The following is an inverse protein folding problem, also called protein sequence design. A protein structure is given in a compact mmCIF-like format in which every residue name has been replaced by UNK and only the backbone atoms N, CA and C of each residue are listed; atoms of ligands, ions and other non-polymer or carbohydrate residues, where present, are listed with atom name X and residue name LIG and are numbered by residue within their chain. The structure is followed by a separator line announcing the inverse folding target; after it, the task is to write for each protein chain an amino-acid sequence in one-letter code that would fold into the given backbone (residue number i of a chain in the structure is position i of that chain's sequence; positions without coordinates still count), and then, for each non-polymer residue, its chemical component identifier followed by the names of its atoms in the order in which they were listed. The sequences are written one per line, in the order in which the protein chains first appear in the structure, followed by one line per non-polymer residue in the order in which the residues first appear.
data_IF_410908699115
#
_entry.id   IF_410908699115
#
_cell.length_a   1.000
_cell.length_b   1.000
_cell.length_c   1.000
_cell.angle_alpha   90.00
_cell.angle_beta   90.00
_cell.angle_gamma   90.00
#
_symmetry.space_group_name_H-M   'P 1'
#
loop_
_entity.id
_entity.type
_entity.pdbx_description
1 polymer ?
#
# COMPACT_ATOMS: atom_id res chain seq x y z
N UNK A 1 -15.00 22.81 -5.77
CA UNK A 1 -16.03 20.97 -5.34
C UNK A 1 -15.51 20.77 -4.03
N UNK A 2 -16.53 20.71 -2.94
CA UNK A 2 -16.14 20.60 -1.96
C UNK A 2 -16.06 19.18 -1.75
N UNK A 3 -14.83 18.45 -1.33
CA UNK A 3 -13.93 17.26 -1.06
C UNK A 3 -15.25 16.53 -0.31
N UNK A 4 -16.13 15.55 -0.75
CA UNK A 4 -17.56 14.82 0.27
C UNK A 4 -15.97 13.80 0.42
N UNK A 5 -15.72 13.70 2.10
CA UNK A 5 -14.75 13.30 2.76
C UNK A 5 -15.53 12.05 3.13
N UNK A 6 -14.81 10.79 2.36
CA UNK A 6 -15.26 9.66 2.57
C UNK A 6 -15.59 9.02 4.20
N UNK A 7 -17.03 8.66 4.68
CA UNK A 7 -17.02 7.94 5.93
C UNK A 7 -15.98 6.61 6.23
N UNK A 8 -15.48 6.91 7.47
CA UNK A 8 -14.88 5.40 8.30
C UNK A 8 -15.54 4.51 7.68
N UNK A 9 -16.59 4.37 7.18
CA UNK A 9 -17.68 2.80 7.09
C UNK A 9 -17.52 2.69 5.71
N UNK A 10 -17.05 3.63 5.06
CA UNK A 10 -16.79 3.42 3.50
C UNK A 10 -15.37 2.80 2.83
N UNK A 11 -14.47 3.60 4.12
CA UNK A 11 -12.87 3.43 3.98
C UNK A 11 -12.64 1.58 4.27
N UNK A 12 -13.26 1.56 4.94
CA UNK A 12 -13.40 0.33 5.71
C UNK A 12 -14.07 -0.79 4.55
N UNK A 13 -14.70 -0.59 3.99
CA UNK A 13 -15.79 -0.76 2.74
C UNK A 13 -14.46 -1.64 2.05
N UNK A 14 -13.54 -0.30 1.37
CA UNK A 14 -13.04 -0.34 0.18
C UNK A 14 -11.84 -1.76 0.59
N UNK A 15 -11.26 -1.11 1.59
CA UNK A 15 -10.49 -2.17 2.24
C UNK A 15 -10.80 -3.30 2.20
N UNK A 16 -12.01 -3.70 2.58
CA UNK A 16 -12.39 -5.37 2.95
C UNK A 16 -12.70 -5.50 1.27
N UNK A 17 -12.63 -4.83 0.40
CA UNK A 17 -12.98 -5.13 -0.69
C UNK A 17 -11.70 -5.18 -1.38
N UNK A 18 -11.06 -4.27 -1.62
CA UNK A 18 -9.55 -4.66 -1.36
C UNK A 18 -8.74 -6.41 -1.48
N UNK A 19 -8.83 -6.47 -0.05
CA UNK A 19 -8.80 -7.67 0.50
C UNK A 19 -9.23 -8.80 -0.31
N UNK A 20 -10.69 -8.91 -0.42
CA UNK A 20 -11.18 -10.05 -1.15
C UNK A 20 -11.20 -9.80 -2.75
N UNK A 21 -10.66 -9.07 -3.45
CA UNK A 21 -9.90 -8.92 -4.61
C UNK A 21 -8.42 -9.25 -4.90
N UNK A 22 -7.60 -9.32 -3.82
CA UNK A 22 -5.86 -9.85 -3.60
C UNK A 22 -6.54 -11.08 -3.56
N UNK A 23 -7.33 -11.61 -3.05
CA UNK A 23 -7.68 -13.29 -2.72
C UNK A 23 -8.07 -14.09 -3.63
N UNK A 24 -8.97 -13.17 -4.48
CA UNK A 24 -9.36 -13.58 -5.65
C UNK A 24 -8.26 -14.02 -6.96
N UNK A 25 -7.59 -12.54 -6.51
CA UNK A 25 -6.47 -12.89 -7.82
C UNK A 25 -5.29 -14.27 -7.43
N UNK A 26 -5.00 -13.88 -6.66
CA UNK A 26 -4.06 -15.22 -6.01
C UNK A 26 -4.03 -15.40 -3.93
N UNK A 27 -4.68 -17.15 -4.24
CA UNK A 27 -5.18 -17.55 -3.04
C UNK A 27 -4.14 -17.92 -2.55
N UNK A 28 -4.19 -16.99 -1.08
CA UNK A 28 -3.04 -17.43 0.27
C UNK A 28 -2.39 -15.92 -0.07
N UNK A 29 -2.45 -14.92 -1.02
CA UNK A 29 -0.85 -13.77 -0.74
C UNK A 29 -1.19 -13.23 0.23
N UNK A 30 -2.08 -13.02 1.29
CA UNK A 30 -2.14 -11.89 2.75
C UNK A 30 -1.57 -12.76 3.36
N UNK A 31 -1.66 -14.31 3.91
CA UNK A 31 -0.94 -15.58 4.84
C UNK A 31 0.66 -15.11 4.35
N UNK A 32 1.01 -15.34 2.79
CA UNK A 32 2.46 -15.32 2.83
C UNK A 32 2.82 -14.25 2.97
N UNK A 33 2.58 -13.15 3.06
CA UNK A 33 3.43 -12.05 3.18
C UNK A 33 3.23 -11.95 4.88
N UNK A 34 2.17 -12.45 5.58
CA UNK A 34 2.31 -12.46 7.25
C UNK A 34 3.15 -13.37 7.43
N UNK A 35 3.04 -14.41 7.02
CA UNK A 35 4.53 -15.68 7.21
C UNK A 35 5.78 -15.26 7.54
N UNK A 36 5.73 -14.18 6.31
CA UNK A 36 7.22 -13.61 6.04
C UNK A 36 8.02 -12.60 7.10
N UNK A 37 7.18 -12.44 8.08
CA UNK A 37 7.16 -11.39 9.35
C UNK A 37 7.64 -12.13 10.30
N UNK A 38 7.31 -13.74 9.98
CA UNK A 38 7.23 -14.12 11.44
C UNK A 38 9.08 -14.43 11.94
N UNK A 39 9.76 -14.86 10.74
CA UNK A 39 11.04 -15.32 11.52
C UNK A 39 12.10 -13.37 11.82
N UNK A 40 11.66 -12.76 11.61
CA UNK A 40 11.69 -11.51 12.14
C UNK A 40 11.56 -11.31 13.76
N UNK A 41 10.42 -11.80 13.95
CA UNK A 41 9.93 -11.78 15.03
C UNK A 41 10.52 -12.29 16.06
N UNK A 42 10.34 -13.60 15.70
CA UNK A 42 11.11 -15.09 16.20
C UNK A 42 12.67 -14.52 16.64
N UNK A 43 13.54 -13.85 15.47
CA UNK A 43 14.55 -13.68 16.00
C UNK A 43 14.81 -12.39 16.74
N UNK A 44 14.22 -11.84 17.21
CA UNK A 44 13.66 -10.37 17.60
C UNK A 44 13.55 -11.10 18.91
N UNK A 45 12.86 -11.91 19.76
CA UNK A 45 12.35 -12.20 21.02
C UNK A 45 13.52 -13.18 21.17
N UNK A 46 13.77 -14.46 20.47
CA UNK A 46 14.79 -15.20 21.01
C UNK A 46 16.31 -14.46 21.37
N UNK A 47 16.56 -12.75 20.15
CA UNK A 47 17.95 -12.50 20.85
C UNK A 47 17.63 -11.84 22.00
N UNK A 48 16.53 -11.31 22.36
CA UNK A 48 16.32 -10.89 23.89
C UNK A 48 16.55 -11.78 25.13
N UNK A 49 15.64 -12.96 25.26
CA UNK A 49 15.42 -14.61 26.24
C UNK A 49 17.15 -14.70 26.13
N UNK A 50 18.17 -14.63 25.01
CA UNK A 50 19.00 -14.95 25.07
C UNK A 50 20.22 -14.29 25.89
N UNK A 51 20.22 -13.13 25.01
CA UNK A 51 20.56 -11.72 26.08
C UNK A 51 20.81 -11.72 27.28
N UNK A 52 19.17 -12.25 27.95
CA UNK A 52 19.11 -12.32 29.71
C UNK A 52 19.12 -13.72 30.02
N UNK A 53 19.38 -14.85 29.83
CA UNK A 53 20.02 -15.91 30.08
C UNK A 53 21.52 -16.09 29.91
N UNK A 54 22.10 -15.05 29.47
CA UNK A 54 23.66 -15.10 29.58
C UNK A 54 24.16 -14.07 30.53
N UNK A 55 23.26 -13.03 30.66
CA UNK A 55 23.79 -12.18 32.02
C UNK A 55 23.67 -13.15 33.00
N UNK A 56 22.49 -13.38 33.31
CA UNK A 56 22.34 -13.95 34.57
C UNK A 56 22.62 -15.29 34.89
N UNK A 57 23.00 -16.07 33.63
CA UNK A 57 23.84 -17.38 33.39
C UNK A 57 25.68 -16.51 34.20
N UNK A 58 26.27 -15.89 33.84
CA UNK A 58 27.74 -15.35 34.23
C UNK A 58 27.63 -14.75 35.87
N UNK A 59 26.24 -13.87 35.98
CA UNK A 59 26.27 -13.45 37.33
C UNK A 59 26.25 -14.44 38.45
N UNK A 60 25.42 -15.37 37.65
CA UNK A 60 25.26 -16.61 38.92
C UNK A 60 26.50 -17.42 38.92
N UNK A 61 27.62 -16.89 37.53
CA UNK A 61 28.22 -18.11 37.89
C UNK A 61 28.38 -19.61 37.50
N UNK A 62 27.27 -19.49 36.50
CA UNK A 62 26.46 -21.03 35.69
C UNK A 62 28.23 -21.60 34.91
N UNK A 63 28.25 -22.56 34.58
CA UNK A 63 29.14 -23.23 33.86
C UNK A 63 28.89 -23.14 32.31
N UNK A 64 29.97 -22.80 31.84
CA UNK A 64 30.20 -22.57 30.01
C UNK A 64 29.52 -23.19 29.40
N UNK A 65 29.21 -24.96 29.70
CA UNK A 65 28.78 -25.66 29.27
C UNK A 65 26.99 -25.45 28.94
N UNK A 66 26.38 -24.82 30.19
CA UNK A 66 25.12 -24.10 30.01
C UNK A 66 24.70 -23.03 29.21
N UNK A 67 25.82 -22.05 28.81
CA UNK A 67 25.67 -20.67 27.91
C UNK A 67 25.84 -20.97 26.66
N UNK A 68 26.68 -22.13 26.25
CA UNK A 68 27.02 -22.51 25.20
C UNK A 68 25.61 -23.57 24.90
N UNK A 69 25.38 -24.56 25.64
CA UNK A 69 23.70 -24.66 25.12
C UNK A 69 22.57 -24.70 24.79
N UNK A 70 21.98 -23.06 25.65
CA UNK A 70 21.24 -21.87 25.54
C UNK A 70 21.39 -21.18 24.22
N UNK A 71 22.88 -20.69 24.02
CA UNK A 71 23.19 -20.41 22.52
C UNK A 71 22.54 -21.11 21.18
N UNK A 72 23.17 -22.23 21.85
CA UNK A 72 23.15 -23.43 20.60
C UNK A 72 21.37 -23.61 20.06
N UNK A 73 20.71 -23.50 21.28
CA UNK A 73 19.16 -23.94 20.69
C UNK A 73 18.89 -22.71 20.42
N UNK A 74 19.01 -21.62 20.57
CA UNK A 74 18.18 -20.23 20.20
C UNK A 74 19.18 -20.28 18.55
N UNK A 75 20.53 -20.25 18.43
CA UNK A 75 20.82 -20.53 16.77
C UNK A 75 20.34 -21.66 16.21
N UNK A 76 19.72 -22.59 16.72
CA UNK A 76 18.42 -23.22 16.29
C UNK A 76 17.60 -23.47 15.71
N UNK A 77 17.02 -22.58 16.67
CA UNK A 77 15.38 -21.55 16.47
C UNK A 77 15.66 -20.79 15.16
N UNK A 78 16.60 -20.25 15.27
CA UNK A 78 17.01 -18.73 14.86
C UNK A 78 17.14 -19.38 12.68
N UNK A 79 17.77 -20.71 12.94
CA UNK A 79 18.44 -21.50 11.39
C UNK A 79 17.20 -21.78 11.05
N UNK A 80 15.98 -22.32 12.37
CA UNK A 80 14.85 -22.98 11.61
C UNK A 80 13.74 -21.97 10.62
N UNK A 81 14.01 -20.56 11.56
CA UNK A 81 13.31 -19.80 10.90
C UNK A 81 13.78 -18.92 9.96
N UNK A 82 15.06 -18.81 9.78
CA UNK A 82 15.47 -18.38 8.16
C UNK A 82 15.48 -19.42 7.25
N UNK A 83 15.61 -20.83 7.63
CA UNK A 83 14.65 -21.45 6.55
C UNK A 83 13.57 -21.50 6.06
N UNK A 84 12.13 -21.37 6.56
CA UNK A 84 11.11 -20.87 6.79
C UNK A 84 11.13 -19.55 6.02
N UNK A 85 11.89 -19.07 5.68
CA UNK A 85 11.50 -17.18 5.44
C UNK A 85 12.15 -17.56 3.93
N UNK A 86 13.23 -18.17 3.83
CA UNK A 86 13.75 -18.51 2.28
C UNK A 86 12.71 -19.69 1.77
N UNK A 87 11.98 -20.43 2.11
CA UNK A 87 11.55 -21.36 1.57
C UNK A 87 10.07 -20.55 0.79
N UNK A 88 9.52 -19.49 2.26
CA UNK A 88 8.50 -19.15 1.96
C UNK A 88 8.86 -17.41 0.60
N UNK A 89 9.78 -17.24 0.77
CA UNK A 89 10.39 -16.00 -0.32
C UNK A 89 10.55 -16.29 -1.20
N UNK A 90 11.30 -17.44 -1.35
CA UNK A 90 10.76 -18.54 -3.17
C UNK A 90 9.25 -18.70 -3.50
N UNK A 91 8.76 -18.97 -3.08
CA UNK A 91 7.08 -18.79 -2.69
C UNK A 91 6.15 -17.52 -3.08
N UNK A 92 6.36 -16.87 -2.18
CA UNK A 92 5.74 -14.97 -2.68
C UNK A 92 6.63 -14.49 -3.71
N UNK A 93 7.64 -14.79 -4.34
CA UNK A 93 8.12 -14.15 -5.27
C UNK A 93 7.37 -14.89 -6.93
N UNK A 94 7.20 -16.17 -6.68
CA UNK A 94 6.45 -16.68 -7.67
C UNK A 94 4.86 -16.46 -8.07
N UNK A 95 5.14 -16.06 -7.05
CA UNK A 95 2.88 -15.61 -6.74
C UNK A 95 2.79 -14.72 -6.82
N UNK A 96 4.05 -13.35 -6.56
CA UNK A 96 3.70 -11.79 -6.97
C UNK A 96 3.40 -11.82 -8.15
N UNK A 97 4.62 -12.55 -9.08
CA UNK A 97 4.34 -12.36 -10.43
C UNK A 97 2.72 -12.88 -11.15
N UNK A 98 2.40 -13.68 -10.31
CA UNK A 98 0.79 -14.39 -10.89
C UNK A 98 -0.35 -13.29 -10.26
N UNK A 99 0.26 -13.01 -9.15
CA UNK A 99 -0.98 -11.83 -8.83
C UNK A 99 -1.26 -10.62 -9.72
N UNK A 100 -0.10 -10.08 -9.83
CA UNK A 100 -0.01 -8.88 -10.99
C UNK A 100 -0.53 -9.30 -12.50
N UNK A 101 -0.20 -10.01 -12.89
CA UNK A 101 -0.66 -10.60 -13.90
C UNK A 101 -2.34 -10.65 -13.77
N UNK A 102 -2.66 -11.47 -12.85
CA UNK A 102 -4.13 -11.64 -12.93
C UNK A 102 -4.96 -10.33 -12.46
N UNK A 103 -4.05 -9.10 -11.79
CA UNK A 103 -5.18 -8.04 -11.57
C UNK A 103 -5.08 -7.28 -13.04
N UNK A 104 -4.17 -7.56 -13.34
CA UNK A 104 -4.03 -6.84 -14.83
C UNK A 104 -4.92 -7.69 -15.76
N UNK A 105 -5.15 -8.77 -16.24
CA UNK A 105 -6.02 -9.60 -16.79
C UNK A 105 -7.42 -9.21 -16.48
N UNK A 106 -7.59 -8.97 -15.14
CA UNK A 106 -9.20 -8.27 -14.61
C UNK A 106 -9.49 -6.74 -15.50
N UNK A 107 -8.67 -6.06 -15.27
CA UNK A 107 -8.83 -4.92 -16.40
C UNK A 107 -8.96 -4.70 -17.47
N UNK A 108 -8.20 -5.43 -17.66
CA UNK A 108 -8.12 -5.78 -19.58
C UNK A 108 -9.23 -6.53 -19.82
N UNK A 109 -9.29 -7.66 -19.11
CA UNK A 109 -10.93 -7.91 -19.33
C UNK A 109 -12.55 -7.23 -19.37
N UNK A 110 -12.33 -6.24 -18.26
CA UNK A 110 -12.91 -5.05 -18.17
C UNK A 110 -13.39 -4.23 -19.35
N UNK A 111 -12.12 -4.11 -19.82
CA UNK A 111 -11.75 -2.72 -21.01
C UNK A 111 -12.78 -3.88 -22.18
N UNK A 112 -12.23 -5.13 -22.28
CA UNK A 112 -12.99 -5.69 -23.40
C UNK A 112 -14.18 -5.95 -23.19
N UNK A 113 -14.90 -6.27 -22.05
CA UNK A 113 -16.66 -6.28 -21.89
C UNK A 113 -17.21 -4.66 -22.04
N UNK A 114 -16.33 -3.67 -21.92
CA UNK A 114 -17.18 -2.15 -22.06
C UNK A 114 -17.79 -2.22 -23.69
N UNK A 115 -18.63 -1.32 -23.73
CA UNK A 115 -18.72 -0.68 -24.86
C UNK A 115 -17.31 -0.14 -25.77
N UNK A 116 -17.03 0.43 -27.19
CA UNK A 116 -16.20 0.94 -27.24
C UNK A 116 -16.79 2.58 -27.04
N UNK A 117 -18.02 3.19 -26.98
CA UNK A 117 -18.37 4.30 -27.07
C UNK A 117 -18.28 4.38 -25.52
N UNK A 118 -17.98 3.93 -24.62
CA UNK A 118 -16.99 3.92 -23.20
C UNK A 118 -15.81 4.19 -22.81
N UNK A 119 -15.34 3.42 -24.00
CA UNK A 119 -13.73 3.24 -23.98
C UNK A 119 -13.11 4.39 -24.16
N UNK A 120 -13.73 5.22 -25.62
CA UNK A 120 -13.28 6.45 -25.51
C UNK A 120 -13.61 7.74 -25.19
N UNK A 121 -14.48 7.64 -24.02
CA UNK A 121 -14.69 8.80 -23.20
C UNK A 121 -13.80 8.92 -22.64
N UNK A 122 -13.21 10.25 -22.61
CA UNK A 122 -12.10 11.13 -21.32
C UNK A 122 -12.33 10.70 -20.41
N UNK A 123 -13.32 10.75 -19.50
CA UNK A 123 -13.82 10.36 -18.34
C UNK A 123 -13.22 8.82 -17.67
N UNK A 124 -13.90 7.93 -18.70
CA UNK A 124 -13.99 6.48 -18.64
C UNK A 124 -11.61 6.12 -18.90
N UNK A 125 -11.40 7.19 -19.63
CA UNK A 125 -9.87 6.74 -19.93
C UNK A 125 -9.18 7.68 -18.91
N UNK A 126 -9.29 8.33 -18.05
CA UNK A 126 -8.87 9.40 -17.27
C UNK A 126 -9.07 8.33 -15.88
N UNK A 127 -10.62 7.66 -15.60
CA UNK A 127 -10.29 6.43 -14.81
C UNK A 127 -9.89 5.22 -14.66
N UNK A 128 -8.98 4.80 -16.21
CA UNK A 128 -8.54 3.47 -16.07
C UNK A 128 -7.07 3.98 -16.11
N UNK A 129 -6.55 5.24 -16.38
CA UNK A 129 -5.46 5.49 -16.20
C UNK A 129 -4.60 5.74 -14.62
N UNK A 130 -6.31 6.06 -13.80
CA UNK A 130 -5.89 6.43 -12.49
C UNK A 130 -5.48 4.90 -11.85
N UNK A 131 -6.48 3.80 -12.51
CA UNK A 131 -6.52 2.62 -11.81
C UNK A 131 -5.35 1.51 -12.08
N UNK A 132 -4.98 1.71 -13.34
CA UNK A 132 -3.37 1.58 -14.03
C UNK A 132 -2.60 1.86 -12.99
N UNK A 133 -2.16 3.22 -12.47
CA UNK A 133 -1.52 3.95 -11.93
C UNK A 133 -1.19 2.95 -10.17
N UNK A 134 -2.71 3.23 -9.71
CA UNK A 134 -2.72 2.82 -8.70
C UNK A 134 -2.69 1.46 -7.96
N UNK A 135 -2.77 0.36 -9.06
CA UNK A 135 -2.06 -1.03 -9.26
C UNK A 135 -0.90 -1.35 -9.10
N UNK A 136 0.18 -0.60 -9.83
CA UNK A 136 1.84 -1.22 -10.12
C UNK A 136 2.19 -0.13 -8.89
N UNK A 137 1.91 0.99 -8.04
CA UNK A 137 2.45 2.04 -7.61
C UNK A 137 3.23 0.87 -5.87
N UNK A 138 4.32 1.23 -5.88
CA UNK A 138 4.39 0.42 -4.77
C UNK A 138 3.86 1.01 -3.34
N UNK A 139 4.38 2.58 -3.15
CA UNK A 139 3.33 3.27 -2.14
C UNK A 139 2.31 3.52 -2.09
N UNK A 140 1.45 3.46 -2.84
CA UNK A 140 0.42 4.06 -2.31
C UNK A 140 -0.91 3.13 -2.82
N UNK A 141 -0.32 2.05 -4.03
CA UNK A 141 -1.02 0.81 -4.59
C UNK A 141 -1.33 -0.37 -3.90
N UNK A 142 -2.13 -1.19 -4.64
CA UNK A 142 -2.12 -2.59 -3.89
C UNK A 142 -1.24 -3.31 -3.07
N UNK A 143 -0.17 -3.06 -3.75
CA UNK A 143 1.00 -3.82 -2.61
C UNK A 143 0.99 -2.71 -1.19
N UNK A 144 1.35 -1.68 -1.57
CA UNK A 144 1.02 -1.10 0.02
C UNK A 144 0.01 -1.60 1.13
N UNK A 145 -0.92 -1.87 0.40
CA UNK A 145 -2.13 -2.54 1.29
C UNK A 145 -1.61 -3.65 1.94
N UNK A 146 -0.76 -4.39 1.17
CA UNK A 146 -0.09 -6.08 1.79
C UNK A 146 0.99 -5.70 2.95
N UNK A 147 1.75 -4.62 2.92
CA UNK A 147 3.00 -3.76 3.75
C UNK A 147 2.35 -3.34 5.40
N UNK A 148 1.04 -2.51 4.66
CA UNK A 148 0.25 -2.01 5.71
C UNK A 148 -0.17 -3.53 6.41
N UNK A 149 -1.31 -4.54 6.09
CA UNK A 149 -1.91 -5.07 6.82
C UNK A 149 -0.72 -6.05 7.71
N UNK A 150 0.04 -6.63 6.41
CA UNK A 150 0.92 -7.73 7.14
C UNK A 150 2.13 -7.22 8.62
N UNK A 151 1.95 -5.03 8.69
CA UNK A 151 2.74 -4.44 9.89
C UNK A 151 1.78 -4.55 10.84
N UNK A 152 0.09 -4.17 10.54
CA UNK A 152 -0.63 -4.52 11.68
C UNK A 152 -0.40 -5.79 12.66
N UNK A 153 -0.56 -6.47 11.77
CA UNK A 153 -0.71 -8.51 11.83
C UNK A 153 0.78 -8.48 12.38
N UNK A 154 1.64 -8.66 12.39
CA UNK A 154 2.86 -8.65 12.81
C UNK A 154 2.74 -8.07 14.39
N UNK A 155 2.41 -6.92 14.43
CA UNK A 155 2.90 -5.81 15.76
C UNK A 155 1.64 -6.20 16.41
N UNK A 156 0.27 -6.78 16.02
CA UNK A 156 -0.29 -7.26 17.07
C UNK A 156 0.10 -8.71 18.14
N UNK A 157 1.15 -9.28 17.19
CA UNK A 157 2.05 -10.95 17.53
C UNK A 157 2.76 -10.47 18.50
N UNK A 158 3.71 -9.21 17.95
CA UNK A 158 4.85 -8.73 18.68
C UNK A 158 4.59 -8.19 20.30
N UNK A 159 2.98 -7.48 20.48
CA UNK A 159 2.59 -6.97 21.62
C UNK A 159 2.06 -8.15 22.41
N UNK A 160 1.94 -9.28 22.33
CA UNK A 160 1.00 -10.65 22.38
C UNK A 160 2.19 -11.22 23.28
N UNK A 161 3.30 -11.10 22.26
CA UNK A 161 4.51 -11.91 22.98
C UNK A 161 5.45 -11.32 23.75
N UNK A 162 5.81 -9.56 23.48
CA UNK A 162 6.12 -8.83 24.63
C UNK A 162 5.60 -9.00 25.71
N UNK A 163 4.53 -8.82 25.80
CA UNK A 163 3.80 -8.86 27.29
C UNK A 163 3.64 -10.41 27.59
N UNK A 164 3.68 -11.46 27.02
CA UNK A 164 4.13 -13.19 27.66
C UNK A 164 5.46 -13.23 28.13
N UNK A 165 6.82 -12.84 27.64
CA UNK A 165 7.85 -12.85 28.16
C UNK A 165 8.21 -11.75 29.29
N UNK A 166 7.60 -9.85 28.84
CA UNK A 166 7.53 -9.51 30.64
C UNK A 166 6.71 -9.58 31.80
N UNK A 167 5.79 -10.52 31.19
CA UNK A 167 4.40 -10.87 32.17
C UNK A 167 5.38 -11.40 33.58
N UNK A 168 6.23 -12.48 33.77
CA UNK A 168 6.80 -13.14 34.58
C UNK A 168 7.93 -12.18 35.79
N UNK A 169 8.29 -11.27 35.01
CA UNK A 169 9.12 -10.31 35.55
C UNK A 169 8.38 -9.67 36.17
N UNK A 170 6.85 -8.64 35.88
CA UNK A 170 6.37 -7.75 36.19
C UNK A 170 5.55 -8.24 37.65
N UNK A 171 5.15 -9.53 37.82
CA UNK A 171 4.18 -10.18 38.95
C UNK A 171 5.19 -11.11 39.56
N UNK A 172 6.64 -10.60 39.86
CA UNK A 172 7.28 -11.27 40.85
C UNK A 172 6.92 -11.18 42.45
N UNK A 173 6.70 -9.89 43.31
CA UNK A 173 6.39 -9.57 44.05
C UNK A 173 4.75 -9.02 44.64
N UNK A 174 3.72 -9.90 45.03
CA UNK A 174 2.77 -9.47 45.53
C UNK A 174 2.69 -8.64 47.38
N UNK A 175 4.13 -8.16 47.66
CA UNK A 175 4.12 -7.80 48.98
C UNK A 175 2.73 -6.88 49.17
N UNK A 176 1.81 -6.63 50.37
CA UNK A 176 1.29 -5.53 50.53
C UNK A 176 1.85 -4.43 50.51
N UNK A 177 0.86 -3.40 49.62
CA UNK A 177 0.94 -2.33 49.44
C UNK A 177 1.11 -1.09 50.44
N UNK A 178 1.88 -0.59 51.34
CA UNK A 178 1.96 0.44 52.39
C UNK A 178 3.12 1.76 51.98
N UNK A 179 3.80 1.28 51.36
CA UNK A 179 4.19 2.70 51.08
C UNK A 179 4.68 2.73 49.73
N UNK A 180 5.27 4.11 49.14
CA UNK A 180 5.64 4.57 47.76
C UNK A 180 6.64 3.53 46.78
N UNK A 181 7.53 2.89 48.37
CA UNK A 181 8.64 2.11 47.95
C UNK A 181 8.22 0.60 47.82
N UNK A 182 7.36 0.16 48.25
CA UNK A 182 6.85 -1.16 48.49
C UNK A 182 5.32 -1.20 47.36
N UNK A 183 5.22 -0.34 46.69
CA UNK A 183 4.31 0.27 45.59
C UNK A 183 5.22 -0.26 44.19
N UNK A 184 6.04 1.03 44.16
CA UNK A 184 6.82 0.59 43.08
C UNK A 184 7.77 -0.54 42.82
N UNK A 185 7.71 -1.69 43.84
CA UNK A 185 8.42 -2.86 43.90
C UNK A 185 7.06 -4.02 43.68
N UNK A 186 5.82 -3.56 43.96
CA UNK A 186 4.84 -4.38 43.17
C UNK A 186 4.48 -4.27 41.60
N UNK A 187 3.29 -5.50 41.63
CA UNK A 187 3.22 -5.28 40.34
C UNK A 187 2.18 -4.41 40.08
N UNK A 188 1.44 -3.65 40.74
CA UNK A 188 0.85 -2.24 40.42
C UNK A 188 1.65 -1.33 39.79
N UNK A 189 2.94 -0.99 40.95
CA UNK A 189 3.52 0.09 40.00
C UNK A 189 4.53 -0.40 38.67
N UNK A 190 4.33 -1.59 37.97
CA UNK A 190 4.67 -1.81 37.24
C UNK A 190 3.50 -1.60 35.77
N UNK A 191 1.92 -1.84 36.66
CA UNK A 191 1.03 -1.48 35.90
C UNK A 191 0.41 -0.08 35.43
N UNK A 192 1.41 0.75 36.53
CA UNK A 192 0.71 2.35 36.49
C UNK A 192 1.87 2.73 35.46
N UNK A 193 2.95 2.56 35.30
CA UNK A 193 4.18 2.97 34.51
C UNK A 193 3.56 1.97 33.04
N UNK A 194 2.80 1.03 32.73
CA UNK A 194 2.45 0.15 31.77
C UNK A 194 1.25 1.59 30.78
N UNK A 195 0.62 1.85 32.17
CA UNK A 195 -0.68 2.40 32.01
C UNK A 195 -0.37 4.26 30.92
N UNK A 196 1.30 4.63 31.63
CA UNK A 196 1.83 6.04 31.69
C UNK A 196 2.23 5.82 30.17
N UNK A 197 3.21 4.95 30.18
CA UNK A 197 3.35 4.64 28.62
C UNK A 197 2.86 4.71 27.34
N UNK A 198 1.53 3.59 27.88
CA UNK A 198 0.50 3.67 26.67
C UNK A 198 -0.38 4.63 26.40
N UNK A 199 -0.31 5.63 27.57
CA UNK A 199 -1.17 7.01 27.75
C UNK A 199 -0.56 7.83 26.49
N UNK A 200 0.89 7.47 26.72
CA UNK A 200 1.58 8.51 25.86
C UNK A 200 1.80 7.89 24.00
N UNK A 201 1.98 6.73 24.01
CA UNK A 201 0.93 6.19 22.86
C UNK A 201 0.07 6.54 21.92
N UNK A 202 -1.00 6.37 23.08
CA UNK A 202 -2.21 6.74 22.25
C UNK A 202 -2.21 8.27 22.47
N UNK A 203 -1.57 8.84 22.64
CA UNK A 203 -1.35 10.38 22.44
C UNK A 203 -0.89 10.97 21.29
N UNK A 204 0.45 10.22 21.20
CA UNK A 204 1.04 10.08 19.93
C UNK A 204 0.38 9.82 18.51
N UNK A 205 -0.44 8.56 18.68
CA UNK A 205 -1.74 7.83 17.75
C UNK A 205 -2.63 8.00 17.55
N UNK A 206 -3.41 9.16 18.59
CA UNK A 206 -4.84 10.00 18.43
C UNK A 206 -4.68 11.53 18.05
N UNK A 207 -3.59 12.41 18.43
CA UNK A 207 -3.37 13.45 18.32
C UNK A 207 -2.24 14.11 17.55
N UNK A 208 -1.20 13.18 17.26
CA UNK A 208 0.25 13.91 16.59
C UNK A 208 -0.01 12.70 15.01
N UNK A 209 0.01 11.85 14.75
CA UNK A 209 0.26 11.07 13.98
C UNK A 209 -1.22 11.62 12.22
N UNK A 210 -2.46 11.42 13.13
CA UNK A 210 -2.99 12.45 12.09
C UNK A 210 -2.66 13.49 11.45
N UNK A 211 -2.40 14.30 12.40
CA UNK A 211 -1.71 15.64 11.76
C UNK A 211 -0.51 15.79 11.00
N UNK A 212 0.81 14.68 11.34
CA UNK A 212 1.52 14.27 10.34
C UNK A 212 0.96 14.07 8.97
N UNK A 213 0.18 12.90 8.89
CA UNK A 213 -0.71 12.17 7.46
C UNK A 213 -1.11 13.46 6.81
N UNK A 214 -1.83 14.03 7.80
CA UNK A 214 -2.76 15.03 7.05
C UNK A 214 -1.61 16.09 6.45
N UNK A 215 -0.80 16.60 6.22
CA UNK A 215 0.31 17.54 5.79
C UNK A 215 0.48 16.30 4.74
N UNK A 216 0.98 14.88 4.47
CA UNK A 216 1.04 13.99 3.96
C UNK A 216 0.11 13.92 2.82
N UNK A 217 -1.19 14.19 3.05
CA UNK A 217 -2.00 13.53 2.08
C UNK A 217 -2.60 15.00 1.34
N UNK A 218 -2.47 15.94 1.67
CA UNK A 218 -2.78 17.02 1.45
C UNK A 218 -1.58 17.28 0.24
N UNK A 219 -0.73 16.96 0.35
CA UNK A 219 0.74 16.76 -1.03
C UNK A 219 0.03 15.67 -2.10
N UNK A 220 -0.31 14.78 -1.83
CA UNK A 220 -0.85 13.63 -3.01
C UNK A 220 -2.31 13.84 -3.59
N UNK A 221 -2.87 15.14 -3.16
CA UNK A 221 -4.68 15.28 -3.09
C UNK A 221 -4.40 16.94 -3.89
N UNK A 222 -3.47 17.79 -3.89
CA UNK A 222 -3.67 19.25 -4.29
C UNK A 222 -3.13 19.31 -5.63
N UNK A 223 -4.31 19.69 -6.21
CA UNK A 223 -4.34 19.93 -7.82
C UNK A 223 -3.48 20.57 -8.49
N UNK A 224 -2.70 21.59 -8.40
CA UNK A 224 -1.48 22.01 -8.72
C UNK A 224 -0.19 21.06 -8.42
N UNK A 225 -0.22 20.65 -7.65
CA UNK A 225 0.73 19.71 -7.53
C UNK A 225 0.46 18.05 -8.39
N UNK A 226 -0.75 17.43 -8.28
CA UNK A 226 -0.69 16.86 -9.31
C UNK A 226 -0.90 17.31 -10.85
N UNK A 227 -1.16 17.96 -10.95
CA UNK A 227 -1.01 18.92 -12.39
C UNK A 227 1.05 19.00 -12.92
N UNK A 228 1.22 19.65 -11.89
CA UNK A 228 2.75 19.99 -12.30
C UNK A 228 3.85 18.95 -12.42
N UNK A 229 3.23 18.00 -11.17
CA UNK A 229 3.72 15.97 -11.21
C UNK A 229 3.29 15.98 -12.89
N UNK A 230 2.02 16.00 -13.24
CA UNK A 230 1.75 14.98 -14.89
C UNK A 230 2.45 15.95 -15.62
N UNK A 231 2.75 17.18 -15.58
CA UNK A 231 3.57 17.53 -16.85
C UNK A 231 4.87 17.26 -16.36
N UNK A 232 5.74 17.55 -15.32
CA UNK A 232 6.59 16.66 -15.04
C UNK A 232 7.11 15.61 -15.52
N UNK A 233 6.42 14.64 -15.46
CA UNK A 233 6.12 13.08 -15.95
C UNK A 233 5.99 13.49 -17.80
N UNK A 234 5.68 13.92 -18.19
CA UNK A 234 4.65 13.94 -19.24
C UNK A 234 6.63 14.61 -20.29
N UNK A 235 6.89 15.55 -19.75
CA UNK A 235 8.30 16.05 -20.02
C UNK A 235 8.89 14.69 -20.51
N UNK A 236 9.48 14.35 -19.73
CA UNK A 236 10.35 12.81 -18.96
C UNK A 236 10.06 11.90 -19.77
N UNK A 237 8.35 11.65 -19.96
CA UNK A 237 8.47 9.85 -21.01
C UNK A 237 8.73 10.95 -22.50
N UNK A 238 8.24 11.71 -23.03
CA UNK A 238 8.25 12.37 -24.48
C UNK A 238 9.84 12.65 -24.76
N UNK A 239 10.71 13.22 -23.52
CA UNK A 239 12.25 12.99 -24.01
C UNK A 239 13.00 12.26 -23.68
N UNK A 240 12.83 11.38 -22.40
CA UNK A 240 13.68 10.62 -22.25
C UNK A 240 13.35 9.02 -22.71
N UNK A 241 12.19 8.73 -22.57
CA UNK A 241 11.89 7.07 -23.34
C UNK A 241 11.56 7.55 -24.41
N UNK A 242 10.92 8.38 -24.96
CA UNK A 242 10.37 8.10 -26.17
C UNK A 242 11.26 8.81 -27.45
N UNK A 243 12.14 8.32 -28.01
CA UNK A 243 13.02 8.46 -29.20
C UNK A 243 12.59 8.75 -30.35
N UNK A 244 11.43 9.02 -30.88
CA UNK A 244 10.58 9.23 -31.51
C UNK A 244 10.80 10.64 -32.15
N UNK A 245 10.10 11.06 -30.72
CA UNK A 245 10.43 12.74 -30.54
C UNK A 245 11.45 13.49 -31.17
N UNK A 246 12.30 12.62 -30.79
CA UNK A 246 14.16 13.15 -31.14
C UNK A 246 14.41 14.09 -32.18
N UNK A 247 13.47 14.01 -33.08
CA UNK A 247 14.03 14.62 -34.19
C UNK A 247 13.24 15.58 -34.53
N UNK A 248 11.76 15.94 -34.12
CA UNK A 248 10.91 16.97 -34.09
C UNK A 248 11.60 17.84 -33.66
N UNK A 249 12.13 17.00 -31.72
CA UNK A 249 12.94 18.54 -31.24
C UNK A 249 13.94 18.91 -31.09
N UNK A 250 14.90 18.43 -32.29
CA UNK A 250 16.13 18.71 -32.82
C UNK A 250 15.64 19.87 -33.57
N UNK A 251 14.18 19.33 -34.79
CA UNK A 251 14.21 20.47 -36.06
C UNK A 251 13.57 21.43 -35.57
N UNK A 252 12.64 21.91 -34.35
CA UNK A 252 12.17 22.51 -33.88
C UNK A 252 13.23 23.29 -33.11
N UNK A 253 14.10 23.23 -32.39
CA UNK A 253 14.48 23.81 -31.36
C UNK A 253 14.17 23.64 -30.05
N UNK A 254 13.19 22.64 -29.86
CA UNK A 254 12.60 22.79 -28.53
C UNK A 254 13.66 22.49 -27.12
N UNK A 255 14.57 22.31 -27.54
CA UNK A 255 15.05 21.53 -25.79
C UNK A 255 15.05 22.65 -24.89
N UNK A 256 15.22 23.91 -24.89
CA UNK A 256 15.00 24.94 -24.09
C UNK A 256 14.17 24.99 -23.63
N UNK A 257 12.97 24.79 -24.15
CA UNK A 257 11.55 25.44 -24.13
C UNK A 257 10.47 23.92 -23.03
N UNK A 258 11.18 22.74 -23.49
CA UNK A 258 10.88 21.53 -22.84
C UNK A 258 11.86 21.64 -21.35
N UNK A 259 13.41 21.50 -21.40
CA UNK A 259 14.19 22.02 -20.34
C UNK A 259 12.98 23.62 -19.13
N UNK A 260 13.03 24.20 -19.57
CA UNK A 260 12.33 24.80 -18.74
C UNK A 260 10.91 24.85 -17.99
N UNK A 261 10.34 24.22 -18.65
CA UNK A 261 8.84 23.56 -18.50
C UNK A 261 8.91 22.98 -17.48
N UNK A 262 9.87 21.32 -17.40
CA UNK A 262 10.55 20.54 -17.07
C UNK A 262 10.69 21.32 -15.23
N UNK A 263 11.97 22.14 -15.83
CA UNK A 263 12.22 22.58 -14.42
C UNK A 263 11.11 23.57 -13.43
N UNK A 264 10.58 24.24 -13.72
CA UNK A 264 9.06 24.96 -13.58
C UNK A 264 8.43 23.77 -12.79
N UNK A 265 7.82 23.19 -13.52
CA UNK A 265 7.37 21.64 -12.82
C UNK A 265 8.16 20.98 -11.81
N UNK A 266 9.51 20.23 -11.94
CA UNK A 266 9.83 20.16 -10.87
C UNK A 266 9.72 20.74 -9.51
N UNK A 267 10.40 21.58 -9.27
CA UNK A 267 10.47 22.99 -8.36
C UNK A 267 9.34 23.18 -7.77
N UNK A 268 8.24 23.47 -8.62
CA UNK A 268 6.65 23.58 -8.05
C UNK A 268 6.56 22.48 -7.02
N UNK A 269 7.30 20.81 -7.85
CA UNK A 269 6.95 19.63 -6.65
C UNK A 269 7.55 19.40 -5.88
N UNK A 270 9.32 19.88 -5.69
CA UNK A 270 9.96 19.98 -4.90
C UNK A 270 9.80 20.96 -3.92
N UNK A 271 9.36 22.06 -4.24
CA UNK A 271 9.31 23.01 -2.82
C UNK A 271 8.06 22.39 -1.72
N UNK A 272 6.72 22.37 -2.60
CA UNK A 272 5.53 21.91 -1.98
C UNK A 272 6.27 20.35 -0.44
N UNK A 273 6.55 18.85 -1.36
CA UNK A 273 7.70 18.19 -0.95
C UNK A 273 8.01 18.32 0.35
N UNK A 274 9.25 19.43 0.28
CA UNK A 274 10.29 20.43 0.87
C UNK A 274 9.14 20.55 2.68
N UNK A 275 8.18 21.54 2.23
CA UNK A 275 7.61 22.41 2.58
C UNK A 275 6.71 21.35 3.79
N UNK A 276 6.27 20.26 3.04
CA UNK A 276 5.27 19.01 4.20
C UNK A 276 6.43 18.38 4.66
N UNK A 277 7.73 17.89 4.57
CA UNK A 277 8.60 17.50 4.71
C UNK A 277 8.98 17.94 6.65
N UNK A 278 9.28 19.36 6.25
CA UNK A 278 9.58 20.53 7.35
C UNK A 278 8.62 20.55 8.54
N UNK A 279 7.15 20.42 8.00
CA UNK A 279 6.12 20.53 8.96
C UNK A 279 5.60 19.16 9.54
N UNK A 280 5.98 18.05 8.58
CA UNK A 280 5.87 16.58 9.36
C UNK A 280 7.10 16.48 10.57
N UNK A 281 7.79 17.06 9.93
CA UNK A 281 9.48 16.68 10.83
C UNK A 281 8.86 17.42 12.49
N UNK A 282 8.69 18.64 12.51
CA UNK A 282 7.85 19.37 13.94
C UNK A 282 6.94 18.04 14.76
N UNK A 283 6.17 17.60 14.24
CA UNK A 283 4.99 16.38 14.47
C UNK A 283 6.05 15.02 15.17
N UNK A 284 7.14 14.42 14.59
CA UNK A 284 7.77 13.48 14.77
C UNK A 284 8.88 13.86 15.79
N UNK A 285 9.34 15.20 15.81
CA UNK A 285 10.23 15.18 16.35
C UNK A 285 9.94 15.58 18.04
N UNK A 286 8.14 15.86 18.20
CA UNK A 286 7.42 15.99 19.55
C UNK A 286 7.40 14.18 19.82
N UNK A 287 6.88 13.80 18.33
CA UNK A 287 6.82 11.79 18.88
C UNK A 287 7.73 11.74 19.58
N UNK A 288 9.09 11.71 18.96
CA UNK A 288 10.73 11.29 19.61
C UNK A 288 10.68 11.44 21.14
N UNK A 289 10.13 13.00 21.22
CA UNK A 289 10.52 13.53 22.86
C UNK A 289 9.78 12.65 23.80
N UNK A 290 8.49 12.39 23.65
CA UNK A 290 7.53 11.49 23.59
C UNK A 290 7.99 9.75 24.15
N UNK A 291 9.06 9.51 22.98
CA UNK A 291 9.42 8.01 23.02
C UNK A 291 10.40 8.08 24.29
N UNK A 292 11.30 8.91 24.38
CA UNK A 292 12.52 9.31 25.12
C UNK A 292 12.34 9.55 26.84
N UNK A 293 11.29 10.43 26.29
CA UNK A 293 10.54 10.04 28.14
C UNK A 293 10.19 8.89 28.12
N UNK A 294 9.07 8.16 27.91
CA UNK A 294 8.68 6.58 28.06
C UNK A 294 9.84 5.87 28.46
N UNK A 295 11.23 5.96 27.49
CA UNK A 295 12.51 5.09 27.62
C UNK A 295 12.99 5.91 29.22
N UNK A 296 13.25 6.92 29.68
CA UNK A 296 13.74 6.93 30.57
C UNK A 296 13.26 6.64 31.76
N UNK A 297 11.06 6.65 31.84
CA UNK A 297 10.53 6.42 32.78
C UNK A 297 10.97 4.79 32.78
N UNK A 298 10.93 3.78 31.85
CA UNK A 298 11.14 2.92 32.22
C UNK A 298 12.69 1.88 32.40
N UNK A 299 13.39 2.89 32.03
CA UNK A 299 14.76 2.58 32.49
C UNK A 299 15.04 2.65 33.58
N UNK A 300 14.48 4.31 34.24
CA UNK A 300 14.60 4.49 35.42
C UNK A 300 13.97 3.37 36.54
N UNK A 301 12.62 3.01 36.09
CA UNK A 301 11.81 1.63 37.08
C UNK A 301 12.50 0.31 37.12
N UNK A 302 13.30 -0.33 36.07
CA UNK A 302 13.90 -1.21 35.79
C UNK A 302 15.26 -0.74 36.47
N UNK A 303 15.75 0.19 36.67
CA UNK A 303 17.21 0.41 37.52
C UNK A 303 16.89 -0.05 38.86
N UNK A 304 15.74 1.03 39.17
CA UNK A 304 15.00 1.21 40.57
C UNK A 304 14.82 0.00 41.41
N UNK A 305 14.38 -1.07 41.14
CA UNK A 305 13.83 -2.67 41.12
C UNK A 305 14.93 -3.10 41.28
N UNK A 306 16.12 -3.50 40.15
CA UNK A 306 17.24 -4.21 40.08
C UNK A 306 18.31 -3.48 41.68
N UNK A 307 18.20 -2.42 41.47
CA UNK A 307 19.22 -1.83 42.59
C UNK A 307 18.77 -2.46 44.15
N UNK A 308 17.06 -2.37 44.35
CA UNK A 308 16.64 -3.12 45.75
C UNK A 308 16.30 -4.41 45.39
N UNK A 309 17.18 -5.40 44.20
CA UNK A 309 16.87 -7.28 44.26
C UNK A 309 15.90 -7.56 44.14
N UNK A 310 15.06 -6.39 43.12
CA UNK A 310 13.61 -7.63 42.84
C UNK A 310 13.70 -7.68 41.31
N UNK A 311 14.54 -7.70 40.44
CA UNK A 311 14.63 -7.69 39.12
C UNK A 311 16.66 -8.50 39.00
N UNK A 312 16.59 -9.74 38.70
CA UNK A 312 17.85 -9.70 38.21
C UNK A 312 18.55 -8.84 37.03
N UNK A 313 19.76 -8.95 36.50
CA UNK A 313 20.18 -8.26 35.34
C UNK A 313 19.94 -8.59 33.98
N UNK A 314 19.30 -9.98 34.13
CA UNK A 314 19.09 -10.52 32.57
C UNK A 314 17.18 -9.83 32.83
N UNK A 315 16.40 -9.94 33.93
CA UNK A 315 15.15 -9.48 33.77
C UNK A 315 14.94 -7.70 33.62
N UNK A 316 16.10 -7.30 33.78
CA UNK A 316 15.90 -6.03 33.34
C UNK A 316 15.89 -5.96 31.78
N UNK A 317 17.17 -6.29 31.21
CA UNK A 317 17.01 -6.95 29.89
C UNK A 317 15.46 -7.16 29.17
N UNK A 318 15.00 -8.38 29.83
CA UNK A 318 13.55 -8.99 29.21
C UNK A 318 12.88 -7.50 29.39
N UNK A 319 12.48 -6.54 30.67
CA UNK A 319 11.71 -5.99 30.77
C UNK A 319 12.12 -4.92 29.73
N UNK A 320 13.01 -4.11 29.58
CA UNK A 320 13.47 -3.18 28.90
C UNK A 320 12.88 -3.36 27.49
N UNK A 321 13.59 -3.89 26.91
CA UNK A 321 13.80 -4.47 25.40
C UNK A 321 12.21 -5.06 25.05
N UNK A 322 11.57 -5.83 25.95
CA UNK A 322 10.45 -5.96 25.92
C UNK A 322 9.18 -4.85 25.48
N UNK A 323 9.40 -4.13 26.50
CA UNK A 323 8.84 -3.04 26.42
C UNK A 323 8.96 -2.19 25.17
N UNK A 324 10.45 -1.56 24.73
CA UNK A 324 11.03 -1.20 23.83
C UNK A 324 10.08 -1.46 22.16
N UNK A 325 10.13 -2.98 22.52
CA UNK A 325 9.44 -3.46 20.84
C UNK A 325 7.77 -3.61 21.24
N UNK A 326 6.89 -3.98 22.30
CA UNK A 326 5.57 -3.13 22.30
C UNK A 326 5.17 -1.69 22.17
N UNK A 327 6.20 -0.91 22.32
CA UNK A 327 6.17 0.73 22.06
C UNK A 327 6.19 0.27 20.34
N UNK A 328 6.95 0.38 19.51
CA UNK A 328 7.47 -0.10 18.22
C UNK A 328 6.84 -0.68 17.64
N UNK A 329 6.21 -1.63 18.25
CA UNK A 329 4.74 -2.41 17.50
C UNK A 329 3.50 -1.69 17.39
N UNK A 330 3.10 -0.67 18.60
CA UNK A 330 1.98 0.24 18.50
C UNK A 330 1.90 1.14 18.01
N UNK A 331 3.67 1.59 17.90
CA UNK A 331 3.51 2.83 16.33
C UNK A 331 3.46 1.94 15.45
N UNK A 332 4.09 1.18 14.98
CA UNK A 332 3.42 0.39 13.71
C UNK A 332 2.21 0.06 13.28
N UNK A 333 1.84 -0.15 14.44
CA UNK A 333 0.12 -0.85 14.05
C UNK A 333 -0.62 0.91 13.73
N UNK A 334 -0.32 2.12 14.57
CA UNK A 334 -1.05 3.21 14.64
C UNK A 334 -0.81 3.94 13.04
N UNK A 335 0.61 3.95 12.61
CA UNK A 335 0.89 4.36 11.24
C UNK A 335 0.40 3.94 10.03
N UNK A 336 0.60 2.33 10.56
CA UNK A 336 0.24 1.28 9.02
C UNK A 336 -1.41 1.00 9.09
N UNK A 337 -2.36 1.49 9.94
CA UNK A 337 -3.37 1.70 10.23
C UNK A 337 -4.05 3.24 9.86
N UNK A 338 -3.79 3.92 10.36
CA UNK A 338 -3.63 5.23 9.71
C UNK A 338 -3.60 5.29 8.12
N UNK A 339 -2.39 4.86 7.63
CA UNK A 339 -2.05 4.34 6.34
C UNK A 339 -3.10 3.80 5.29
N UNK A 340 -3.64 3.00 5.60
CA UNK A 340 -4.68 2.30 5.40
C UNK A 340 -5.71 2.83 4.84
N UNK A 341 -5.87 3.87 5.94
CA UNK A 341 -7.49 4.31 6.06
C UNK A 341 -7.32 6.05 4.98
N UNK A 342 -6.12 6.17 4.73
CA UNK A 342 -5.76 7.01 4.22
C UNK A 342 -5.68 7.03 2.61
N UNK A 343 -4.87 5.72 2.33
CA UNK A 343 -5.07 5.12 0.91
C UNK A 343 -6.17 4.40 0.18
N UNK A 344 -7.11 3.89 1.45
CA UNK A 344 -8.09 3.66 0.93
C UNK A 344 -9.43 4.42 0.06
N UNK A 345 -8.72 5.65 -0.23
CA UNK A 345 -9.14 7.17 -1.19
C UNK A 345 -8.46 7.12 -2.55
N UNK A 346 -7.43 6.12 -2.34
CA UNK A 346 -6.87 5.82 -3.94
C UNK A 346 -7.02 4.62 -4.60
N UNK A 347 -7.43 3.52 -3.45
CA UNK A 347 -8.08 2.71 -4.02
C UNK A 347 -9.40 2.12 -5.22
N UNK A 348 -10.59 3.57 -3.77
CA UNK A 348 -11.63 3.68 -4.61
C UNK A 348 -11.80 4.00 -6.24
N UNK A 349 -10.54 4.82 -6.97
CA UNK A 349 -10.44 5.13 -8.11
C UNK A 349 -10.30 4.02 -8.93
N UNK A 350 -9.56 2.60 -8.58
CA UNK A 350 -9.67 1.50 -8.96
C UNK A 350 -11.21 1.11 -9.12
N UNK A 351 -12.13 1.22 -7.87
CA UNK A 351 -13.49 0.45 -8.15
C UNK A 351 -14.20 1.39 -8.91
N UNK A 352 -13.80 2.69 -8.90
CA UNK A 352 -14.19 3.72 -9.90
C UNK A 352 -14.61 3.43 -11.18
N UNK A 353 -13.25 2.61 -11.81
CA UNK A 353 -13.20 2.14 -13.31
C UNK A 353 -14.21 1.07 -13.55
N UNK A 354 -13.92 0.38 -12.17
CA UNK A 354 -13.83 -1.23 -12.31
C UNK A 354 -15.81 -1.44 -12.11
N UNK A 355 -16.45 -0.37 -11.80
CA UNK A 355 -17.71 -0.56 -11.08
C UNK A 355 -18.88 0.52 -12.71
N UNK A 356 -18.15 0.69 -13.31
CA UNK A 356 -18.62 1.53 -14.96
C UNK A 356 -19.60 0.16 -15.45
N UNK A 357 -20.48 0.09 -15.51
CA UNK A 357 -21.82 -0.90 -16.06
C UNK A 357 -20.88 -1.38 -17.28
N UNK A 358 -20.87 -2.96 -17.72
CA UNK A 358 -20.74 -3.20 -18.94
C UNK A 358 -22.17 -3.37 -19.83
N UNK A 359 -21.74 -2.36 -20.65
CA UNK A 359 -23.19 -1.83 -21.61
C UNK A 359 -23.46 -2.40 -22.96
N UNK A 360 -21.97 -3.35 -23.24
CA UNK A 360 -21.76 -4.17 -24.51
C UNK A 360 -22.65 -4.58 -25.05
N UNK A 361 -23.53 -4.62 -26.12
CA UNK A 361 -24.25 -5.26 -26.91
C UNK A 361 -23.46 -6.81 -27.64
N UNK A 362 -24.10 -7.62 -26.72
CA UNK A 362 -23.90 -8.73 -27.38
C UNK A 362 -24.77 -9.23 -28.74
N UNK A 363 -24.68 -9.86 -29.62
CA UNK A 363 -25.96 -10.16 -30.63
C UNK A 363 -25.71 -11.53 -29.75
N UNK A 364 -26.93 -11.96 -30.35
CA UNK A 364 -27.22 -13.61 -29.85
C UNK A 364 -27.34 -14.62 -31.06
N UNK A 365 -27.29 -13.65 -32.17
CA UNK A 365 -27.04 -14.64 -33.60
C UNK A 365 -24.71 -14.66 -33.65
N UNK A 366 -24.45 -15.77 -33.42
CA UNK A 366 -23.09 -16.37 -33.90
C UNK A 366 -22.90 -16.01 -35.06
N UNK A 367 -21.78 -15.47 -35.78
CA UNK A 367 -21.59 -15.37 -37.02
C UNK A 367 -21.17 -16.40 -37.72
N UNK A 368 -21.76 -17.21 -39.01
CA UNK A 368 -21.97 -18.38 -39.25
C UNK A 368 -20.52 -18.21 -39.59
N UNK A 369 -19.70 -19.45 -39.45
CA UNK A 369 -18.52 -19.82 -40.14
C UNK A 369 -18.90 -20.70 -41.46
N UNK A 370 -18.47 -19.88 -42.39
CA UNK A 370 -18.38 -20.37 -44.02
C UNK A 370 -17.12 -20.55 -44.50
N UNK A 371 -17.36 -22.51 -44.53
CA UNK A 371 -16.23 -22.99 -45.80
C UNK A 371 -15.65 -22.16 -46.74
N UNK A 372 -16.78 -21.47 -47.40
CA UNK A 372 -16.44 -20.53 -48.88
C UNK A 372 -15.83 -19.33 -49.12
N UNK A 373 -15.68 -18.73 -47.24
CA UNK A 373 -15.35 -17.58 -47.12
C UNK A 373 -16.40 -15.98 -48.17
N UNK A 374 -17.34 -16.65 -48.14
CA UNK A 374 -18.62 -15.51 -48.75
C UNK A 374 -19.52 -15.31 -47.97
N UNK A 375 -18.63 -13.73 -47.12
CA UNK A 375 -19.57 -13.52 -46.39
C UNK A 375 -19.88 -11.91 -47.07
N UNK A 376 -21.37 -11.38 -46.77
CA UNK A 376 -21.87 -10.73 -47.19
C UNK A 376 -21.99 -9.25 -45.92
N UNK A 377 -22.25 -8.00 -46.22
CA UNK A 377 -22.05 -7.23 -45.27
C UNK A 377 -23.44 -6.19 -45.56
N UNK A 378 -24.71 -5.96 -44.78
CA UNK A 378 -25.47 -5.34 -45.21
C UNK A 378 -25.88 -4.36 -43.93
N UNK A 379 -26.23 -2.97 -44.37
CA UNK A 379 -26.64 -1.88 -43.77
C UNK A 379 -27.74 -1.84 -44.32
N UNK A 380 -29.05 -2.00 -43.29
CA UNK A 380 -30.24 -1.77 -43.12
C UNK A 380 -31.06 -0.56 -42.57
N UNK A 381 -31.58 0.24 -43.49
CA UNK A 381 -32.05 1.69 -42.25
C UNK A 381 -31.03 2.21 -41.01
N UNK A 382 -29.56 2.06 -41.56
CA UNK A 382 -29.19 2.66 -40.10
C UNK A 382 -28.87 3.87 -40.12
N UNK A 383 -28.69 4.56 -38.78
CA UNK A 383 -28.83 5.61 -38.40
C UNK A 383 -27.95 5.99 -37.17
N UNK A 384 -26.90 6.81 -37.37
CA UNK A 384 -25.81 7.14 -36.48
C UNK A 384 -25.54 8.24 -35.95
N UNK A 385 -25.49 9.03 -34.70
CA UNK A 385 -25.06 9.94 -34.00
C UNK A 385 -23.68 9.85 -33.09
N UNK A 386 -23.05 10.59 -32.97
CA UNK A 386 -22.00 10.55 -31.74
C UNK A 386 -23.06 11.05 -30.20
N UNK A 387 -22.43 10.12 -29.40
CA UNK A 387 -22.94 10.78 -27.76
C UNK A 387 -23.43 11.97 -27.86
N UNK A 388 -22.51 12.90 -28.04
CA UNK A 388 -22.64 14.36 -27.24
C UNK A 388 -23.19 15.10 -28.57
N UNK A 389 -23.91 14.27 -30.11
CA UNK A 389 -24.43 15.43 -31.05
C UNK A 389 -26.06 15.18 -30.67
N UNK A 390 -26.57 16.15 -31.46
CA UNK A 390 -28.05 16.24 -31.27
C UNK A 390 -28.19 15.77 -32.73
N UNK A 391 -27.77 15.87 -33.43
CA UNK A 391 -27.73 15.69 -34.70
C UNK A 391 -27.26 14.28 -35.59
N UNK A 392 -28.06 13.55 -36.04
CA UNK A 392 -27.32 12.26 -36.54
C UNK A 392 -26.72 12.51 -37.75
N UNK A 393 -25.31 11.74 -37.61
CA UNK A 393 -24.55 12.12 -38.96
C UNK A 393 -24.63 11.42 -40.13
N UNK A 394 -25.15 10.18 -39.59
CA UNK A 394 -25.61 9.24 -40.69
C UNK A 394 -27.19 9.06 -40.30
N UNK A 395 -28.01 9.10 -41.79
CA UNK A 395 -29.22 9.10 -41.61
C UNK A 395 -29.71 8.00 -42.51
N UNK A 396 -30.22 7.27 -42.20
CA UNK A 396 -30.72 6.26 -43.23
C UNK A 396 -30.15 5.13 -44.44
N UNK A 397 -28.94 4.71 -43.58
CA UNK A 397 -27.91 4.10 -44.89
C UNK A 397 -28.53 2.86 -45.12
N UNK A 398 -28.32 2.63 -46.45
CA UNK A 398 -28.92 1.50 -46.68
C UNK A 398 -27.27 1.09 -47.89
N UNK A 399 -26.76 0.04 -47.63
CA UNK A 399 -25.65 -0.46 -48.10
C UNK A 399 -25.41 -2.07 -47.99
N UNK A 400 -24.99 -2.51 -48.90
CA UNK A 400 -24.96 -4.06 -49.35
C UNK A 400 -23.56 -4.26 -50.34
N UNK A 401 -22.51 -5.31 -49.59
CA UNK A 401 -21.50 -5.77 -50.18
C UNK A 401 -20.81 -6.86 -49.85
N UNK A 402 -19.98 -7.35 -50.38
CA UNK A 402 -19.39 -8.86 -50.42
C UNK A 402 -18.09 -8.20 -49.99
N UNK A 403 -17.57 -9.77 -49.29
CA UNK A 403 -16.11 -9.54 -48.99
C UNK A 403 -15.13 -9.49 -50.16
N UNK A 404 -14.11 -8.50 -50.63
CA UNK A 404 -12.86 -8.60 -51.25
C UNK A 404 -13.63 -7.43 -52.61
N UNK A 405 -15.02 -6.65 -52.27
CA UNK A 405 -15.52 -5.78 -53.26
C UNK A 405 -14.99 -4.61 -53.03
N UNK A 406 -14.28 -3.51 -53.70
CA UNK A 406 -13.55 -2.09 -53.23
C UNK A 406 -15.14 -1.33 -53.35
N UNK A 407 -15.08 -0.06 -52.45
CA UNK A 407 -16.38 0.44 -51.97
C UNK A 407 -15.50 2.14 -51.69
N UNK A 408 -15.63 3.30 -52.40
CA UNK A 408 -14.85 4.11 -52.19
C UNK A 408 -16.35 4.91 -51.47
N UNK A 409 -15.92 5.86 -50.29
CA UNK A 409 -16.73 6.21 -49.87
C UNK A 409 -16.43 7.93 -49.68
N UNK A 410 -16.96 8.74 -50.25
CA UNK A 410 -16.73 9.98 -50.62
C UNK A 410 -18.09 10.80 -49.76
N UNK A 411 -17.41 11.96 -49.07
CA UNK A 411 -18.21 12.98 -48.15
C UNK A 411 -17.21 14.29 -47.93
N UNK A 412 -18.00 15.35 -47.30
CA UNK A 412 -17.49 16.45 -46.80
C UNK A 412 -16.14 15.78 -45.75
N UNK A 413 -15.19 16.49 -45.88
CA UNK A 413 -14.13 16.57 -44.57
C UNK A 413 -14.70 16.86 -42.80
N UNK A 414 -14.80 15.93 -42.31
CA UNK A 414 -15.14 15.81 -41.06
C UNK A 414 -16.01 14.61 -40.77
N UNK A 415 -16.62 14.40 -41.94
CA UNK A 415 -17.36 12.75 -41.98
C UNK A 415 -16.29 11.89 -41.53
N UNK A 416 -15.80 11.35 -40.57
CA UNK A 416 -14.70 10.09 -39.92
C UNK A 416 -16.00 8.71 -40.34
N UNK A 417 -16.25 8.81 -41.44
CA UNK A 417 -16.76 7.37 -41.98
C UNK A 417 -15.75 5.93 -41.44
N UNK A 418 -14.47 6.19 -41.45
CA UNK A 418 -13.48 5.20 -40.83
C UNK A 418 -13.74 4.51 -39.58
N UNK A 419 -14.30 5.27 -38.75
CA UNK A 419 -14.64 4.40 -37.66
C UNK A 419 -16.12 3.78 -37.75
N UNK A 420 -16.40 3.43 -38.92
CA UNK A 420 -17.97 2.49 -38.94
C UNK A 420 -17.45 1.21 -39.73
N UNK A 421 -16.31 1.54 -40.68
CA UNK A 421 -15.84 0.54 -41.47
C UNK A 421 -14.70 -0.21 -40.71
N UNK A 422 -13.71 -0.40 -40.11
CA UNK A 422 -12.46 -0.77 -39.41
C UNK A 422 -13.54 -2.02 -38.10
N UNK A 423 -13.72 -2.75 -38.47
CA UNK A 423 -14.18 -3.62 -37.09
C UNK A 423 -12.84 -4.68 -37.20
N UNK A 424 -11.99 -4.73 -38.28
CA UNK A 424 -10.59 -5.83 -38.28
C UNK A 424 -9.79 -5.63 -39.70
N UNK A 425 -8.60 -4.86 -39.04
CA UNK A 425 -7.17 -5.44 -39.33
C UNK A 425 -6.65 -6.29 -38.31
N UNK A 426 -6.76 -7.08 -38.57
CA UNK A 426 -5.62 -7.92 -38.31
C UNK A 426 -4.67 -8.42 -39.39
#
# INVERSE_FOLDING_TARGET
MSENKMSLKERFGIIKRTIKLIEKADKGHIRRNFVDRIPDIISTFSGIFLASLIIDGVTDGKPAEYLLTAAAVVCGIELISVLIQVINNKNKQAHGTLYYRNVERMICKKVLDMDYSKIEDIETQNKLDNAKTYIYNSNTGIPALMGHLSAVMSGIVQICLGFALAAPVLFVNSAAVTDIHSFLMSGWGAAVLLIFCGALEIFQAAALNPQAEKYMDQMYTDPKILQAERERSFYRWHTTYNYRNGKEIRLYGEQQLIEKNFLTAHETVVDKILQTFFKTSEYTFIMNLCDLLSKLVLYGFAIYRAVNGSMSAGDVIIFVMCFIRIQYAFESISDNFGSLLTKSQMWKQLYDFLDIPDEKYQGTIPTEKRDDNEYEFEFKHVWFKYPDSEEYTLKDINLKWRIGEKMALVGKNGLSLIHISEPTRH
#
